data_IF_501295764697
#
_entry.id   IF_501295764697
#
_cell.length_a   1.000
_cell.length_b   1.000
_cell.length_c   1.000
_cell.angle_alpha   90.00
_cell.angle_beta   90.00
_cell.angle_gamma   90.00
#
_symmetry.space_group_name_H-M   'P 1'
#
loop_
_entity.id
_entity.type
_entity.pdbx_description
1 polymer ?
#
# COMPACT_ATOMS: atom_id res chain seq x y z
N UNK A 1 50.33 81.19 3.50
CA UNK A 1 50.01 80.08 4.23
C UNK A 1 48.44 80.25 3.89
N UNK A 2 48.05 79.34 3.20
CA UNK A 2 46.89 78.97 2.86
C UNK A 2 46.31 77.14 2.95
N UNK A 3 45.49 77.08 3.72
CA UNK A 3 45.70 75.66 4.32
C UNK A 3 44.43 75.26 3.44
N UNK A 4 44.58 73.97 2.47
CA UNK A 4 43.38 73.27 1.59
C UNK A 4 43.12 72.11 2.62
N UNK A 5 41.24 72.68 2.74
CA UNK A 5 40.56 71.62 3.19
C UNK A 5 40.26 70.52 2.11
N UNK A 6 40.92 69.32 2.77
CA UNK A 6 40.11 67.64 2.04
C UNK A 6 39.21 67.57 2.96
N UNK A 7 37.59 67.59 2.14
CA UNK A 7 36.21 67.36 2.59
C UNK A 7 36.16 65.71 2.06
N UNK A 8 36.56 64.79 3.19
CA UNK A 8 36.30 63.13 2.73
C UNK A 8 34.75 62.86 2.88
N UNK A 9 34.33 62.28 1.90
CA UNK A 9 32.88 61.60 1.77
C UNK A 9 32.77 60.26 1.98
N UNK A 10 32.59 60.39 3.27
CA UNK A 10 31.71 59.20 4.03
C UNK A 10 30.54 58.96 4.13
N UNK A 11 31.09 57.46 2.63
CA UNK A 11 29.79 56.58 2.15
C UNK A 11 29.14 55.55 3.63
N UNK A 12 27.74 56.19 4.23
CA UNK A 12 27.44 55.16 5.10
C UNK A 12 26.88 53.99 4.51
N UNK A 13 27.62 52.70 4.77
CA UNK A 13 27.05 51.60 4.19
C UNK A 13 26.08 51.26 4.89
N UNK A 14 24.71 51.82 5.22
CA UNK A 14 23.22 50.92 5.42
C UNK A 14 22.92 48.97 5.08
N UNK A 15 22.73 48.69 6.59
CA UNK A 15 22.70 47.25 6.29
C UNK A 15 21.43 47.09 5.53
N UNK A 16 21.82 46.18 4.48
CA UNK A 16 20.32 45.58 3.49
C UNK A 16 19.64 44.64 4.62
N UNK A 17 18.76 45.44 5.16
CA UNK A 17 17.67 44.11 5.73
C UNK A 17 16.93 43.21 4.60
N UNK A 18 17.77 41.83 5.18
CA UNK A 18 17.64 40.97 3.87
C UNK A 18 15.82 40.35 4.50
N UNK A 19 15.01 40.32 3.67
CA UNK A 19 13.64 40.16 3.92
C UNK A 19 14.00 38.55 4.54
N UNK A 20 13.53 38.41 5.58
CA UNK A 20 13.11 37.14 5.72
C UNK A 20 12.69 36.01 4.59
N UNK A 21 13.02 34.92 4.41
CA UNK A 21 12.29 33.92 2.88
C UNK A 21 10.74 33.93 3.57
N UNK A 22 10.54 34.63 2.48
CA UNK A 22 8.72 34.30 2.83
C UNK A 22 8.43 32.53 3.09
N UNK A 23 8.16 32.23 4.64
CA UNK A 23 7.88 30.64 4.47
C UNK A 23 6.72 29.96 3.91
N UNK A 24 7.25 29.43 2.84
CA UNK A 24 6.58 28.11 2.29
C UNK A 24 5.80 27.71 2.52
N UNK A 25 4.29 28.07 2.29
CA UNK A 25 3.12 27.16 2.40
C UNK A 25 3.90 25.52 2.51
N UNK A 26 3.64 25.20 3.71
CA UNK A 26 4.13 23.91 4.01
C UNK A 26 3.57 23.14 3.03
N UNK A 27 4.21 21.68 2.29
CA UNK A 27 4.06 21.32 1.40
C UNK A 27 2.74 20.08 2.06
N UNK A 28 1.68 19.47 1.49
CA UNK A 28 0.85 18.38 1.58
C UNK A 28 1.84 16.97 2.25
N UNK A 29 3.21 16.42 2.26
CA UNK A 29 3.98 15.45 2.56
C UNK A 29 4.23 16.23 4.00
N UNK A 30 4.73 18.22 4.22
CA UNK A 30 5.23 17.80 5.68
C UNK A 30 3.73 18.43 6.99
N UNK A 31 2.72 18.93 5.60
CA UNK A 31 1.51 18.66 7.08
C UNK A 31 1.23 17.13 7.28
N UNK A 32 1.25 16.25 6.59
CA UNK A 32 0.86 14.72 6.70
C UNK A 32 2.25 14.27 7.54
N UNK A 33 3.68 14.63 7.21
CA UNK A 33 4.46 14.41 8.68
C UNK A 33 4.38 14.68 9.75
N UNK A 34 3.89 16.04 10.32
CA UNK A 34 3.89 16.72 11.14
C UNK A 34 2.48 15.75 11.94
N UNK A 35 1.05 15.66 11.68
CA UNK A 35 0.06 14.71 11.90
C UNK A 35 0.89 13.83 12.53
N UNK A 36 1.20 12.59 11.37
CA UNK A 36 2.04 11.48 12.00
C UNK A 36 2.67 11.48 13.23
N UNK A 37 3.80 12.40 13.26
CA UNK A 37 4.25 12.80 14.58
C UNK A 37 3.46 13.15 15.78
N UNK A 38 2.82 13.97 15.49
CA UNK A 38 2.23 14.87 16.76
C UNK A 38 1.31 14.01 17.67
N UNK A 39 0.60 12.78 17.15
CA UNK A 39 -0.21 11.87 17.52
C UNK A 39 0.25 10.48 18.65
N UNK A 40 1.76 10.79 18.27
CA UNK A 40 2.59 9.77 18.61
C UNK A 40 3.52 9.49 19.85
N UNK A 41 3.63 8.75 20.89
CA UNK A 41 4.63 8.67 21.58
C UNK A 41 6.05 7.27 21.05
N UNK A 42 6.27 8.05 20.23
CA UNK A 42 7.61 6.91 19.67
C UNK A 42 9.05 7.75 19.92
N UNK A 43 9.78 7.32 19.70
CA UNK A 43 11.38 7.87 20.41
C UNK A 43 11.95 8.00 18.73
N UNK A 44 11.30 7.62 17.94
CA UNK A 44 12.13 8.03 16.43
C UNK A 44 11.60 9.00 15.88
N UNK A 45 11.96 9.94 14.70
CA UNK A 45 11.59 10.55 14.29
C UNK A 45 11.54 10.94 12.27
N UNK A 46 12.57 10.12 12.39
CA UNK A 46 12.89 9.77 10.69
C UNK A 46 12.24 8.34 10.43
N UNK A 47 12.12 8.27 9.47
CA UNK A 47 12.17 7.04 8.68
C UNK A 47 13.11 5.93 9.18
N UNK A 48 15.00 6.17 8.61
CA UNK A 48 15.95 5.56 9.39
C UNK A 48 15.68 5.55 10.79
N UNK A 49 15.81 6.31 11.20
CA UNK A 49 15.66 6.01 13.08
C UNK A 49 14.86 4.67 13.45
N UNK A 50 13.56 5.30 13.09
CA UNK A 50 12.39 4.15 13.18
C UNK A 50 12.96 2.60 12.97
N UNK A 51 13.78 2.25 11.87
CA UNK A 51 13.88 0.99 10.94
C UNK A 51 14.71 0.67 11.99
N UNK A 52 16.01 1.62 12.47
CA UNK A 52 17.13 1.10 13.16
C UNK A 52 16.41 0.61 14.32
N UNK A 53 15.79 0.96 15.40
CA UNK A 53 15.34 0.87 16.57
C UNK A 53 14.11 -0.24 16.52
N UNK A 54 13.22 -0.47 15.38
CA UNK A 54 12.49 -1.50 15.46
C UNK A 54 13.35 -3.07 15.14
N UNK A 55 14.23 -2.64 14.08
CA UNK A 55 14.97 -4.15 13.71
C UNK A 55 15.62 -4.16 15.44
N UNK A 56 16.67 -3.24 15.74
CA UNK A 56 17.11 -3.39 17.58
C UNK A 56 15.77 -3.98 18.49
N UNK A 57 14.88 -3.40 18.60
CA UNK A 57 13.41 -4.33 19.53
C UNK A 57 13.34 -5.37 19.02
N UNK A 58 13.18 -5.73 17.55
CA UNK A 58 12.97 -7.15 16.99
C UNK A 58 13.91 -8.11 17.34
N UNK A 59 15.34 -7.77 17.26
CA UNK A 59 16.20 -8.73 17.80
C UNK A 59 16.22 -8.58 19.52
N UNK A 60 16.45 -7.73 20.41
CA UNK A 60 16.01 -8.58 21.53
C UNK A 60 14.89 -8.42 21.91
N UNK A 61 13.67 -9.45 21.01
CA UNK A 61 12.63 -10.07 21.54
C UNK A 61 11.38 -9.32 21.67
N UNK A 62 11.70 -7.82 21.43
CA UNK A 62 10.58 -6.97 21.92
C UNK A 62 9.62 -6.23 20.91
N UNK A 63 8.79 -7.10 21.12
CA UNK A 63 7.69 -7.53 19.38
C UNK A 63 7.04 -6.32 19.17
N UNK A 64 6.22 -6.16 20.45
CA UNK A 64 5.11 -4.93 20.25
C UNK A 64 5.96 -3.77 20.46
N UNK A 65 7.29 -3.23 20.53
CA UNK A 65 7.57 -2.38 20.34
C UNK A 65 8.51 -2.00 18.87
N UNK A 66 9.14 -3.41 18.50
CA UNK A 66 9.07 -3.73 16.79
C UNK A 66 8.07 -3.09 15.93
N UNK A 67 6.94 -3.62 16.47
CA UNK A 67 5.68 -3.80 15.62
C UNK A 67 4.91 -2.07 15.87
N UNK A 68 5.61 -1.23 16.74
CA UNK A 68 4.75 0.10 16.76
C UNK A 68 6.31 1.13 16.19
N UNK A 69 7.38 0.56 16.05
CA UNK A 69 8.60 1.26 15.65
C UNK A 69 8.48 1.08 13.95
N UNK A 70 8.07 0.01 13.49
CA UNK A 70 7.99 -0.19 12.11
C UNK A 70 6.95 0.10 11.39
N UNK A 71 5.94 -0.06 12.44
CA UNK A 71 4.58 0.88 11.43
C UNK A 71 4.58 2.28 11.55
N UNK A 72 5.54 3.04 12.37
CA UNK A 72 6.13 4.35 12.16
C UNK A 72 6.83 4.41 11.12
N UNK A 73 8.11 3.53 11.26
CA UNK A 73 8.83 3.38 9.94
C UNK A 73 8.42 3.31 8.45
N UNK A 74 7.12 2.63 8.20
CA UNK A 74 6.46 2.50 7.00
C UNK A 74 5.80 3.80 6.48
N UNK A 75 4.92 4.68 7.86
CA UNK A 75 4.20 5.69 7.75
C UNK A 75 5.06 6.69 7.02
N UNK A 76 6.30 6.97 7.72
CA UNK A 76 7.38 7.70 7.39
C UNK A 76 7.93 7.52 6.11
N UNK A 77 7.81 6.55 5.59
CA UNK A 77 8.41 6.02 4.11
C UNK A 77 7.40 6.84 3.36
N UNK A 78 6.21 6.49 3.16
CA UNK A 78 5.34 7.09 3.00
C UNK A 78 5.23 8.30 2.68
N UNK A 79 5.09 9.18 3.79
CA UNK A 79 5.04 10.70 3.87
C UNK A 79 6.92 11.06 3.10
N UNK A 80 8.04 10.32 3.04
CA UNK A 80 8.88 10.64 2.03
C UNK A 80 8.37 10.68 1.03
N UNK A 81 7.80 9.45 0.04
CA UNK A 81 7.58 9.08 -0.83
C UNK A 81 6.40 10.23 -1.82
N UNK A 82 5.29 10.62 -1.01
CA UNK A 82 4.59 12.10 -1.08
C UNK A 82 5.37 13.43 -1.01
N UNK A 83 6.64 13.53 -0.28
CA UNK A 83 7.17 14.70 -0.59
C UNK A 83 8.11 14.10 -1.77
N UNK A 84 8.65 13.07 -2.17
CA UNK A 84 9.20 12.88 -3.53
C UNK A 84 8.31 13.09 -5.06
N UNK A 85 7.30 12.79 -4.53
CA UNK A 85 6.43 13.17 -5.50
C UNK A 85 6.00 14.84 -5.87
N UNK A 86 5.69 15.14 -4.34
CA UNK A 86 5.58 17.08 -4.52
C UNK A 86 6.94 17.29 -5.44
N UNK A 87 7.67 16.79 -4.80
CA UNK A 87 9.19 17.60 -5.78
C UNK A 87 9.32 17.40 -7.17
N UNK A 88 8.50 16.54 -7.80
CA UNK A 88 9.33 15.73 -8.89
C UNK A 88 10.46 15.71 -9.31
N UNK A 89 11.15 15.26 -8.00
CA UNK A 89 12.70 14.33 -8.03
C UNK A 89 12.81 13.13 -8.35
N UNK A 90 12.95 12.28 -9.73
CA UNK A 90 13.32 11.13 -9.82
C UNK A 90 14.14 9.95 -8.82
N UNK A 91 15.00 10.98 -7.97
CA UNK A 91 16.69 10.55 -7.56
C UNK A 91 15.63 10.04 -6.11
N UNK A 92 14.68 11.36 -5.14
CA UNK A 92 14.06 10.93 -4.56
C UNK A 92 12.91 10.14 -4.21
N UNK A 93 12.21 9.59 -5.89
CA UNK A 93 11.15 8.46 -5.80
C UNK A 93 11.75 8.02 -5.64
N UNK A 94 13.27 7.06 -6.33
CA UNK A 94 13.90 6.07 -6.48
C UNK A 94 14.18 5.27 -4.79
N UNK A 95 14.91 6.55 -3.87
CA UNK A 95 14.93 6.51 -2.56
C UNK A 95 14.01 6.58 -1.97
N UNK A 96 12.88 6.82 -2.09
CA UNK A 96 11.71 6.51 -1.22
C UNK A 96 10.88 5.58 -1.31
N UNK A 97 10.76 4.73 -2.62
CA UNK A 97 10.12 3.22 -2.91
C UNK A 97 11.01 2.17 -2.57
N UNK A 98 12.42 2.68 -2.18
CA UNK A 98 13.07 1.37 -1.31
C UNK A 98 12.68 1.56 -0.08
N UNK A 99 12.61 2.93 0.97
CA UNK A 99 12.37 2.67 1.88
C UNK A 99 11.09 2.08 2.25
N UNK A 100 9.80 2.46 1.47
CA UNK A 100 8.80 1.74 1.66
C UNK A 100 8.81 0.10 1.37
N UNK A 101 9.23 -0.16 0.58
CA UNK A 101 10.04 -1.69 0.28
C UNK A 101 10.57 -1.95 1.89
N UNK A 102 11.75 -1.50 2.12
CA UNK A 102 12.14 -2.38 3.19
C UNK A 102 11.18 -2.25 4.31
N UNK A 103 10.06 -0.95 4.88
CA UNK A 103 9.40 -1.13 5.82
C UNK A 103 8.54 -2.18 5.69
N UNK A 104 8.00 -2.90 4.45
CA UNK A 104 7.29 -3.78 4.33
C UNK A 104 8.16 -5.34 4.86
N UNK A 105 9.44 -5.65 4.12
CA UNK A 105 10.27 -6.45 5.02
C UNK A 105 10.20 -6.57 6.21
N UNK A 106 10.76 -5.64 7.02
CA UNK A 106 10.79 -5.50 8.57
C UNK A 106 8.99 -5.78 8.89
N UNK A 107 8.17 -5.16 8.38
CA UNK A 107 6.94 -5.66 9.36
C UNK A 107 6.66 -6.99 8.93
N UNK A 108 7.27 -7.94 7.87
CA UNK A 108 7.43 -9.42 7.35
C UNK A 108 8.21 -9.92 9.01
N UNK A 109 9.31 -9.25 9.02
CA UNK A 109 10.15 -9.81 9.75
C UNK A 109 9.42 -10.10 11.42
N UNK A 110 8.48 -9.00 11.54
CA UNK A 110 8.04 -8.85 12.69
C UNK A 110 6.60 -9.96 12.78
N UNK A 111 5.88 -10.24 11.76
CA UNK A 111 4.94 -11.17 12.01
C UNK A 111 5.89 -12.55 12.09
N UNK A 112 7.10 -12.73 11.23
CA UNK A 112 7.70 -14.12 11.29
C UNK A 112 7.93 -14.48 12.97
N UNK A 113 8.85 -13.00 13.60
CA UNK A 113 8.59 -13.13 14.89
C UNK A 113 7.33 -14.02 16.06
N UNK A 114 6.19 -13.00 15.08
CA UNK A 114 5.04 -13.82 15.69
C UNK A 114 4.50 -14.96 15.54
N UNK A 115 5.57 -15.77 14.69
CA UNK A 115 4.80 -17.18 14.52
C UNK A 115 3.59 -17.39 12.71
N UNK A 116 3.19 -16.01 12.39
CA UNK A 116 2.32 -15.62 11.55
C UNK A 116 3.02 -15.64 9.93
N UNK A 117 3.37 -16.92 9.98
CA UNK A 117 4.15 -16.99 8.06
C UNK A 117 2.92 -17.09 7.26
N UNK A 118 1.73 -16.84 7.48
CA UNK A 118 1.33 -16.19 5.86
C UNK A 118 1.50 -14.72 5.80
N UNK A 119 1.37 -13.69 6.98
CA UNK A 119 1.32 -12.61 6.88
C UNK A 119 2.68 -11.91 6.65
N UNK A 120 3.82 -12.94 7.19
CA UNK A 120 5.16 -12.78 6.92
C UNK A 120 5.50 -12.43 5.21
N UNK A 121 4.88 -14.09 4.77
CA UNK A 121 5.17 -13.76 3.49
C UNK A 121 4.39 -13.09 2.41
N UNK A 122 3.03 -12.49 3.06
CA UNK A 122 1.98 -11.19 2.23
C UNK A 122 3.06 -10.28 2.49
N UNK A 123 3.40 -10.06 3.30
CA UNK A 123 4.37 -8.58 3.84
C UNK A 123 5.66 -8.20 2.42
N UNK A 124 6.33 -9.69 2.48
CA UNK A 124 7.42 -9.95 1.61
C UNK A 124 6.95 -10.17 -0.03
N UNK A 125 6.39 -10.43 0.24
CA UNK A 125 5.91 -10.25 -1.45
C UNK A 125 4.91 -9.12 -1.90
N UNK A 126 4.59 -8.64 -0.70
CA UNK A 126 3.83 -7.13 -1.15
C UNK A 126 5.25 -6.11 -1.46
N UNK A 127 6.32 -6.51 -0.99
CA UNK A 127 8.08 -5.87 -1.43
C UNK A 127 8.10 -6.15 -2.70
N UNK A 128 8.23 -7.98 -2.99
CA UNK A 128 8.90 -8.07 -3.80
C UNK A 128 7.89 -7.12 -5.08
N UNK A 129 6.38 -7.23 -5.30
CA UNK A 129 5.76 -7.05 -6.17
C UNK A 129 5.69 -5.44 -6.50
N UNK A 130 6.55 -4.59 -5.64
CA UNK A 130 6.92 -3.53 -5.76
C UNK A 130 8.01 -3.21 -7.13
N UNK A 131 9.02 -4.06 -6.67
CA UNK A 131 9.94 -4.67 -7.63
C UNK A 131 9.62 -4.80 -9.25
N UNK A 132 8.30 -5.34 -9.33
CA UNK A 132 7.33 -5.10 -10.45
C UNK A 132 7.27 -4.01 -11.46
N UNK A 133 7.04 -3.25 -10.43
CA UNK A 133 6.47 -2.19 -11.01
C UNK A 133 7.71 -1.00 -11.62
N UNK A 134 9.08 -1.20 -10.90
CA UNK A 134 10.06 -0.13 -11.16
C UNK A 134 11.25 -1.55 -11.37
N UNK A 135 11.24 -1.99 -12.37
CA UNK A 135 12.10 -3.17 -12.62
C UNK A 135 13.94 -2.72 -12.83
N UNK A 136 13.79 -1.12 -12.89
CA UNK A 136 15.29 -0.54 -13.35
C UNK A 136 15.46 0.38 -12.04
N UNK A 137 14.84 0.15 -11.04
CA UNK A 137 15.33 1.39 -10.01
C UNK A 137 16.07 0.23 -8.83
N UNK A 138 17.42 0.66 -9.58
CA UNK A 138 18.71 0.27 -8.37
C UNK A 138 18.46 0.12 -7.07
N UNK A 139 18.34 1.32 -5.94
CA UNK A 139 17.78 1.52 -4.96
C UNK A 139 16.60 0.36 -4.39
N UNK A 140 15.57 0.13 -5.33
CA UNK A 140 15.05 -0.48 -5.01
C UNK A 140 15.19 -1.71 -4.85
N UNK A 141 15.66 -2.22 -5.37
CA UNK A 141 16.52 -3.63 -6.17
C UNK A 141 17.06 -4.14 -4.97
N UNK A 142 17.97 -3.33 -4.43
CA UNK A 142 18.56 -3.91 -2.80
C UNK A 142 17.57 -4.82 -1.67
N UNK A 143 16.34 -3.66 -1.53
CA UNK A 143 15.26 -3.84 -0.83
C UNK A 143 14.32 -5.26 -1.47
N UNK A 144 14.30 -5.36 -2.40
CA UNK A 144 13.35 -6.26 -2.80
C UNK A 144 14.39 -7.91 -2.86
N UNK A 145 15.53 -7.64 -2.87
CA UNK A 145 16.79 -8.35 -2.97
C UNK A 145 16.55 -9.09 -1.05
N UNK A 146 16.32 -7.97 -0.32
CA UNK A 146 16.41 -8.76 1.33
C UNK A 146 15.18 -9.06 1.25
N UNK A 147 13.85 -8.83 0.91
CA UNK A 147 12.42 -9.41 0.45
C UNK A 147 12.67 -10.64 -0.13
N UNK A 148 13.38 -11.01 -0.61
CA UNK A 148 13.59 -12.51 -1.67
C UNK A 148 13.97 -13.09 -0.93
N UNK A 149 15.53 -12.77 -0.21
CA UNK A 149 16.08 -13.91 0.31
C UNK A 149 15.21 -14.38 1.85
N UNK A 150 14.42 -13.39 2.53
CA UNK A 150 13.20 -13.31 3.40
C UNK A 150 12.35 -14.20 3.40
N UNK A 151 11.43 -14.33 2.15
CA UNK A 151 10.20 -15.07 1.47
C UNK A 151 11.01 -16.14 1.14
N UNK A 152 11.82 -16.82 0.72
CA UNK A 152 12.33 -17.73 0.28
C UNK A 152 12.67 -18.91 1.45
N UNK A 153 13.04 -18.22 2.63
CA UNK A 153 13.05 -18.70 3.84
C UNK A 153 12.12 -19.80 4.48
N UNK A 154 11.35 -18.88 3.85
CA UNK A 154 9.90 -19.11 4.54
C UNK A 154 8.92 -19.70 3.35
N UNK A 155 9.63 -19.45 2.15
CA UNK A 155 7.92 -20.15 0.88
C UNK A 155 7.34 -21.38 0.94
N UNK A 156 7.91 -21.85 1.92
CA UNK A 156 7.12 -23.48 1.74
C UNK A 156 6.62 -24.04 2.72
N UNK A 157 7.07 -23.46 4.19
CA UNK A 157 6.58 -23.81 5.62
C UNK A 157 5.20 -23.36 5.74
N UNK A 158 4.33 -24.24 6.13
CA UNK A 158 3.38 -24.38 6.43
C UNK A 158 1.96 -22.96 5.26
N UNK A 159 2.13 -23.65 4.30
CA UNK A 159 1.29 -23.30 2.96
C UNK A 159 -0.19 -23.96 3.25
N UNK A 160 -0.81 -22.62 3.14
CA UNK A 160 -2.17 -23.09 2.87
C UNK A 160 -2.52 -23.15 1.56
N UNK A 161 -3.05 -24.52 1.32
CA UNK A 161 -3.74 -24.82 0.01
C UNK A 161 -5.10 -24.62 -0.35
N UNK A 162 -5.47 -23.59 -1.08
CA UNK A 162 -7.07 -23.88 -1.26
C UNK A 162 -7.66 -22.87 -0.18
N UNK A 163 -8.67 -22.39 -0.37
CA UNK A 163 -9.52 -21.55 0.54
C UNK A 163 -9.84 -22.39 1.72
N UNK A 164 -9.79 -22.27 2.94
CA UNK A 164 -9.99 -23.05 4.12
C UNK A 164 -11.40 -22.71 4.66
N UNK A 165 -11.94 -23.78 5.36
CA UNK A 165 -13.47 -23.91 5.74
C UNK A 165 -14.04 -22.67 6.49
N UNK A 166 -13.33 -21.64 7.18
CA UNK A 166 -14.08 -20.49 7.65
C UNK A 166 -13.71 -18.97 6.87
N UNK A 167 -12.58 -19.58 5.76
CA UNK A 167 -12.56 -18.67 4.78
C UNK A 167 -11.52 -18.18 4.63
N UNK A 168 -10.88 -16.96 3.82
CA UNK A 168 -9.88 -16.75 3.38
C UNK A 168 -9.77 -15.16 3.22
N UNK A 169 -8.48 -14.66 3.70
CA UNK A 169 -8.52 -12.95 3.81
C UNK A 169 -7.32 -12.63 2.95
N UNK A 170 -7.64 -11.96 1.64
CA UNK A 170 -6.42 -11.88 0.40
C UNK A 170 -6.68 -10.22 0.68
N UNK A 171 -5.49 -9.73 1.17
CA UNK A 171 -5.20 -7.97 0.79
C UNK A 171 -3.44 -8.18 -0.04
N UNK A 172 -3.70 -6.50 -0.45
CA UNK A 172 -3.06 -6.05 -0.87
C UNK A 172 -2.46 -4.94 -1.07
N UNK A 173 -1.39 -4.56 -0.41
CA UNK A 173 -0.83 -3.54 0.22
C UNK A 173 -1.26 -2.12 -1.03
N UNK A 174 -1.93 -0.91 -0.46
CA UNK A 174 -1.91 0.03 -1.46
C UNK A 174 -0.45 1.15 -0.78
N UNK A 175 -1.04 2.30 -0.37
CA UNK A 175 -0.37 3.09 0.78
C UNK A 175 -0.54 3.23 1.58
N UNK A 176 -0.01 4.70 2.36
CA UNK A 176 -0.28 5.06 4.15
C UNK A 176 -1.00 4.13 4.71
N UNK A 177 -0.53 2.83 4.52
CA UNK A 177 -0.94 2.36 5.78
C UNK A 177 -1.88 0.97 5.29
N UNK A 178 -2.87 1.45 4.53
CA UNK A 178 -4.06 1.00 3.84
C UNK A 178 -4.03 0.03 2.99
N UNK A 179 -5.09 -0.90 2.95
CA UNK A 179 -4.91 -2.19 2.02
C UNK A 179 -6.50 -2.18 1.20
N UNK A 180 -6.49 -2.61 -0.04
CA UNK A 180 -7.17 -3.74 -0.46
C UNK A 180 -7.67 -4.78 0.05
N UNK A 181 -9.00 -5.61 0.65
CA UNK A 181 -8.92 -6.46 1.01
C UNK A 181 -10.07 -7.16 0.09
N UNK A 182 -10.26 -8.99 0.10
CA UNK A 182 -11.22 -9.46 -0.16
C UNK A 182 -11.53 -10.88 0.78
N UNK A 183 -12.15 -10.85 0.91
CA UNK A 183 -12.92 -12.33 1.58
C UNK A 183 -13.68 -13.13 1.30
N UNK A 184 -12.85 -13.95 1.50
CA UNK A 184 -13.74 -15.49 0.22
C UNK A 184 -14.30 -16.53 1.29
N UNK A 185 -15.39 -16.62 1.21
CA UNK A 185 -15.73 -17.63 2.63
C UNK A 185 -17.29 -18.39 1.73
N UNK A 186 -16.70 -19.52 2.27
CA UNK A 186 -17.72 -20.94 1.95
C UNK A 186 -19.48 -20.00 2.40
N UNK A 187 -20.00 -20.68 1.47
CA UNK A 187 -22.13 -20.22 2.17
C UNK A 187 -22.45 -21.79 2.41
N UNK A 188 -22.72 -21.63 3.66
CA UNK A 188 -23.27 -22.76 4.59
C UNK A 188 -24.54 -23.08 3.18
N UNK A 189 -24.75 -24.56 3.24
CA UNK A 189 -25.59 -25.27 2.82
C UNK A 189 -25.81 -25.27 1.24
N UNK A 190 -24.84 -24.58 0.72
CA UNK A 190 -24.62 -24.33 -0.29
C UNK A 190 -22.94 -24.72 -1.24
N UNK A 191 -23.13 -26.27 -1.45
CA UNK A 191 -21.68 -26.74 -1.72
C UNK A 191 -20.98 -25.92 -2.64
N UNK A 192 -19.24 -25.77 -2.99
CA UNK A 192 -19.04 -24.65 -4.24
C UNK A 192 -19.30 -23.93 -4.25
N UNK A 193 -20.28 -22.63 -3.44
CA UNK A 193 -20.23 -21.56 -3.91
C UNK A 193 -19.66 -20.86 -2.98
N UNK A 194 -18.92 -19.95 -2.71
CA UNK A 194 -18.27 -18.57 -2.13
C UNK A 194 -19.02 -17.23 -2.02
N UNK A 195 -19.27 -16.53 -0.95
CA UNK A 195 -19.00 -15.49 -1.19
C UNK A 195 -17.69 -14.92 -0.93
N UNK A 196 -17.83 -13.47 -2.16
CA UNK A 196 -16.31 -12.50 -2.19
C UNK A 196 -17.10 -11.31 -1.78
N UNK A 197 -16.31 -10.93 -0.56
CA UNK A 197 -16.49 -9.23 -0.14
C UNK A 197 -15.22 -8.82 -0.66
N UNK A 198 -15.22 -7.17 -1.27
CA UNK A 198 -14.26 -6.60 -1.32
C UNK A 198 -14.30 -5.62 -1.06
N UNK A 199 -13.47 -4.80 -0.04
CA UNK A 199 -13.23 -3.32 -0.18
C UNK A 199 -12.10 -2.95 -0.84
N UNK A 200 -12.27 -2.22 -1.13
CA UNK A 200 -11.52 -1.54 -2.35
C UNK A 200 -11.08 0.07 -2.40
N UNK A 201 -9.71 0.64 -1.81
CA UNK A 201 -9.34 1.58 -1.79
C UNK A 201 -8.55 2.79 -2.21
N UNK A 202 -9.16 3.66 -2.79
CA UNK A 202 -7.36 4.69 -3.08
C UNK A 202 -7.19 5.80 -2.46
N UNK A 203 -5.88 5.26 -1.49
CA UNK A 203 -5.75 6.37 -0.42
C UNK A 203 -5.32 7.91 -0.97
N UNK A 204 -5.43 8.64 0.20
CA UNK A 204 -4.72 9.83 -0.75
C UNK A 204 -4.66 10.81 0.40
N UNK A 205 -3.86 11.72 0.22
CA UNK A 205 -3.54 12.77 1.62
C UNK A 205 -4.26 14.08 1.38
N UNK A 206 -5.21 14.83 1.69
CA UNK A 206 -5.46 16.07 1.37
C UNK A 206 -4.77 17.22 1.86
N UNK A 207 -5.65 18.24 1.31
CA UNK A 207 -4.83 19.45 1.47
C UNK A 207 -4.65 20.09 3.26
N UNK A 208 -5.03 19.82 3.74
CA UNK A 208 -4.65 19.74 5.68
C UNK A 208 -3.88 19.11 6.32
N UNK A 209 -2.90 17.76 5.19
CA UNK A 209 -2.19 16.50 5.46
C UNK A 209 -2.64 15.44 5.73
N UNK A 210 -4.33 15.14 5.92
CA UNK A 210 -4.94 14.00 6.64
C UNK A 210 -5.18 13.12 5.50
N UNK A 211 -5.06 12.10 6.25
CA UNK A 211 -5.32 10.88 5.30
C UNK A 211 -6.94 10.58 4.35
N UNK A 212 -7.49 10.74 3.82
CA UNK A 212 -8.13 9.95 3.14
C UNK A 212 -8.57 9.09 2.44
N UNK A 213 -9.95 8.85 1.50
CA UNK A 213 -9.82 7.59 0.56
C UNK A 213 -11.07 7.94 -0.23
N UNK A 214 -10.83 7.31 -1.61
CA UNK A 214 -11.82 7.01 -2.75
C UNK A 214 -12.08 5.80 -2.31
N UNK A 215 -13.68 4.65 -2.23
CA UNK A 215 -13.51 3.72 -1.95
C UNK A 215 -14.37 3.19 -2.66
N UNK A 216 -14.28 1.86 -2.76
CA UNK A 216 -15.38 1.57 -3.54
C UNK A 216 -15.76 -0.20 -3.28
N UNK A 217 -16.81 -0.97 -2.94
CA UNK A 217 -16.92 -2.29 -2.39
C UNK A 217 -17.91 -3.30 -3.33
N UNK A 218 -17.61 -4.83 -3.20
CA UNK A 218 -18.03 -5.18 -4.31
C UNK A 218 -18.26 -7.11 -3.41
N UNK A 219 -20.21 -6.98 -3.12
CA UNK A 219 -20.06 -8.81 -3.01
C UNK A 219 -20.69 -9.47 -3.86
N UNK A 220 -20.37 -10.25 -3.88
CA UNK A 220 -20.99 -11.22 -4.64
C UNK A 220 -20.52 -12.88 -4.45
N UNK A 221 -22.04 -13.24 -4.94
CA UNK A 221 -21.75 -15.22 -5.04
C UNK A 221 -21.52 -15.47 -6.12
N UNK A 222 -20.30 -16.52 -5.87
CA UNK A 222 -19.33 -17.37 -7.42
C UNK A 222 -19.25 -18.25 -7.34
N UNK A 223 -18.95 -19.30 -8.11
CA UNK A 223 -18.34 -20.22 -8.16
C UNK A 223 -17.04 -20.54 -8.13
N UNK A 224 -15.97 -20.94 -7.82
CA UNK A 224 -14.92 -21.15 -8.72
C UNK A 224 -14.45 -22.45 -9.38
N UNK A 225 -14.71 -21.97 -11.19
CA UNK A 225 -13.75 -23.42 -11.52
C UNK A 225 -12.45 -23.55 -12.44
N UNK A 226 -11.28 -24.67 -11.69
CA UNK A 226 -10.29 -24.48 -12.39
C UNK A 226 -9.70 -23.54 -11.47
N UNK A 227 -10.04 -22.85 -10.28
CA UNK A 227 -9.27 -21.54 -9.58
C UNK A 227 -9.88 -20.51 -9.92
N UNK A 228 -10.68 -19.97 -11.27
CA UNK A 228 -11.21 -19.19 -11.40
C UNK A 228 -12.63 -18.68 -11.01
N UNK A 229 -13.17 -17.50 -10.71
CA UNK A 229 -14.28 -16.88 -10.32
C UNK A 229 -14.48 -15.94 -10.85
N UNK A 230 -15.48 -15.41 -11.35
CA UNK A 230 -16.06 -14.19 -12.53
C UNK A 230 -17.30 -13.86 -11.50
N UNK A 231 -16.91 -12.31 -11.79
CA UNK A 231 -17.91 -11.21 -11.27
C UNK A 231 -18.81 -10.65 -12.20
N UNK A 232 -19.83 -10.58 -13.16
CA UNK A 232 -20.70 -9.80 -13.84
C UNK A 232 -21.32 -8.25 -13.34
N UNK A 233 -20.88 -6.98 -13.40
CA UNK A 233 -21.04 -6.25 -12.65
C UNK A 233 -22.04 -5.26 -13.95
N UNK A 234 -22.95 -5.16 -13.52
CA UNK A 234 -24.13 -5.13 -14.21
C UNK A 234 -24.80 -3.46 -13.69
N UNK A 235 -25.87 -2.95 -14.38
CA UNK A 235 -26.50 -1.66 -13.86
C UNK A 235 -27.34 -1.47 -12.83
N UNK A 236 -27.60 -3.06 -11.79
CA UNK A 236 -28.60 -2.80 -10.60
C UNK A 236 -28.24 -2.71 -9.01
N UNK A 237 -28.86 -1.82 -9.27
CA UNK A 237 -28.94 -0.84 -7.93
C UNK A 237 -29.38 -1.47 -6.64
N UNK A 238 -28.91 -2.27 -6.87
CA UNK A 238 -29.39 -3.54 -5.15
C UNK A 238 -28.21 -3.20 -4.41
N UNK A 239 -28.29 -3.14 -3.34
CA UNK A 239 -27.27 -3.49 -2.18
C UNK A 239 -27.10 -5.05 -1.58
N UNK A 240 -28.07 -6.26 -1.98
CA UNK A 240 -27.76 -7.32 -2.39
C UNK A 240 -26.52 -7.83 -2.84
N UNK A 241 -25.79 -9.07 -2.65
CA UNK A 241 -24.33 -9.35 -3.32
C UNK A 241 -25.59 -9.91 -4.65
N UNK A 242 -24.36 -9.87 -5.55
CA UNK A 242 -24.38 -10.24 -7.06
C UNK A 242 -24.34 -11.64 -6.91
N UNK A 243 -25.59 -12.09 -7.65
CA UNK A 243 -25.77 -13.95 -7.69
C UNK A 243 -24.73 -13.95 -9.23
N UNK A 244 -23.41 -13.92 -9.11
CA UNK A 244 -22.58 -14.52 -10.48
C UNK A 244 -22.86 -15.57 -10.41
N UNK A 245 -23.52 -16.75 -9.80
CA UNK A 245 -23.35 -18.31 -9.76
C UNK A 245 -24.55 -18.18 -10.91
N UNK A 246 -25.44 -17.90 -11.06
CA UNK A 246 -26.77 -18.08 -12.22
C UNK A 246 -26.14 -17.25 -13.22
N UNK A 247 -25.63 -16.04 -13.46
CA UNK A 247 -25.07 -15.62 -14.54
C UNK A 247 -23.80 -16.06 -15.24
N UNK A 248 -22.87 -16.70 -14.42
CA UNK A 248 -21.86 -17.71 -15.20
C UNK A 248 -21.67 -18.72 -14.94
N UNK A 249 -22.74 -19.94 -15.96
CA UNK A 249 -22.54 -20.99 -16.02
C UNK A 249 -21.19 -22.11 -16.09
N UNK A 250 -20.08 -21.17 -16.79
CA UNK A 250 -19.16 -21.88 -17.28
C UNK A 250 -17.66 -20.81 -17.50
N UNK A 251 -16.25 -20.91 -17.59
CA UNK A 251 -15.32 -19.99 -18.37
C UNK A 251 -15.35 -19.45 -19.65
N UNK A 252 -16.54 -19.67 -20.07
CA UNK A 252 -16.61 -19.00 -21.90
C UNK A 252 -16.06 -17.95 -22.03
N UNK A 253 -15.80 -17.19 -22.95
CA UNK A 253 -14.82 -16.00 -23.24
C UNK A 253 -15.81 -14.80 -22.84
N UNK A 254 -15.33 -14.05 -21.99
CA UNK A 254 -16.36 -13.08 -22.11
C UNK A 254 -16.35 -11.60 -23.32
N UNK A 255 -17.66 -11.65 -23.92
CA UNK A 255 -18.06 -11.37 -24.89
C UNK A 255 -18.65 -10.05 -24.69
N UNK A 256 -18.38 -8.83 -23.73
CA UNK A 256 -18.96 -7.88 -23.24
C UNK A 256 -20.97 -7.44 -23.82
N UNK A 257 -21.28 -8.32 -23.09
CA UNK A 257 -23.00 -8.17 -22.73
C UNK A 257 -23.71 -6.78 -22.42
N UNK A 258 -24.84 -6.77 -21.83
CA UNK A 258 -24.92 -5.90 -20.74
C UNK A 258 -24.27 -5.24 -19.93
N UNK A 259 -23.66 -6.55 -19.41
CA UNK A 259 -22.44 -5.60 -18.00
C UNK A 259 -21.72 -4.92 -18.43
N UNK A 260 -21.04 -3.68 -17.26
CA UNK A 260 -20.76 -2.84 -17.61
C UNK A 260 -18.88 -3.04 -17.27
N UNK A 261 -18.58 -4.16 -16.54
CA UNK A 261 -17.34 -4.72 -16.91
C UNK A 261 -17.41 -5.95 -16.05
N UNK A 262 -16.35 -6.75 -16.12
CA UNK A 262 -16.23 -8.29 -15.93
C UNK A 262 -15.00 -8.19 -14.85
N UNK A 263 -15.11 -8.93 -13.51
CA UNK A 263 -14.00 -8.87 -12.89
C UNK A 263 -13.98 -10.28 -12.73
N UNK A 264 -12.42 -10.67 -12.51
CA UNK A 264 -11.81 -12.00 -12.69
C UNK A 264 -11.25 -12.29 -11.42
N UNK A 265 -11.35 -13.06 -10.68
CA UNK A 265 -10.38 -13.64 -9.45
C UNK A 265 -9.97 -14.88 -9.77
N UNK A 266 -8.17 -14.98 -9.48
CA UNK A 266 -7.62 -16.15 -9.99
C UNK A 266 -6.81 -16.61 -8.97
N UNK A 267 -7.28 -17.92 -8.41
CA UNK A 267 -6.32 -18.60 -7.53
C UNK A 267 -5.30 -18.98 -8.25
N UNK A 268 -4.18 -18.21 -8.26
CA UNK A 268 -2.76 -18.08 -8.75
C UNK A 268 -1.42 -19.38 -8.56
N UNK A 269 -1.85 -19.31 -7.11
CA UNK A 269 -0.49 -19.96 -6.69
C UNK A 269 -1.04 -20.28 -5.49
N UNK A 270 -0.85 -20.62 -4.40
CA UNK A 270 -0.93 -20.95 -3.13
C UNK A 270 -0.76 -20.03 -2.30
N UNK A 271 -1.79 -19.19 -1.43
CA UNK A 271 -2.33 -18.18 -0.64
C UNK A 271 -1.91 -16.92 -2.30
N UNK A 272 -2.01 -16.87 -2.80
CA UNK A 272 -2.18 -15.59 -3.75
C UNK A 272 -3.47 -15.61 -4.72
N UNK A 273 -3.70 -14.72 -5.14
CA UNK A 273 -5.16 -14.40 -5.42
C UNK A 273 -4.86 -12.81 -6.27
N UNK A 274 -5.17 -13.44 -7.74
CA UNK A 274 -4.84 -12.21 -8.79
C UNK A 274 -6.39 -12.01 -9.17
N UNK A 275 -6.14 -10.94 -9.52
CA UNK A 275 -7.67 -10.20 -10.08
C UNK A 275 -7.62 -9.16 -10.72
N UNK A 276 -8.34 -9.26 -11.76
CA UNK A 276 -8.16 -8.55 -13.20
C UNK A 276 -9.63 -8.45 -13.75
N UNK A 277 -9.72 -6.72 -14.13
CA UNK A 277 -10.95 -6.56 -14.42
C UNK A 277 -10.88 -6.40 -16.23
N UNK A 278 -11.80 -7.06 -16.49
CA UNK A 278 -12.27 -7.44 -18.32
C UNK A 278 -13.27 -6.16 -18.46
N UNK A 279 -12.61 -5.50 -19.63
CA UNK A 279 -13.35 -4.12 -20.10
C UNK A 279 -12.59 -2.61 -18.95
N UNK A 280 -13.80 -1.68 -18.72
CA UNK A 280 -13.30 -0.42 -18.46
C UNK A 280 -13.44 -0.39 -16.91
N UNK A 281 -11.82 -0.73 -15.96
CA UNK A 281 -12.39 -0.32 -14.56
C UNK A 281 -13.14 0.49 -13.98
N UNK A 282 -13.09 1.64 -14.61
CA UNK A 282 -13.69 2.76 -13.98
C UNK A 282 -15.25 2.39 -14.51
N UNK A 283 -15.95 1.47 -15.24
CA UNK A 283 -17.29 0.87 -15.45
C UNK A 283 -17.79 0.30 -14.45
N UNK A 284 -16.71 0.03 -13.46
CA UNK A 284 -16.95 -1.14 -12.79
C UNK A 284 -17.91 -0.20 -11.22
N UNK A 285 -17.77 1.09 -11.72
CA UNK A 285 -18.31 1.70 -10.35
C UNK A 285 -18.07 1.83 -8.70
N UNK A 286 -16.36 1.43 -8.98
CA UNK A 286 -15.60 1.77 -7.48
C UNK A 286 -15.43 3.14 -6.86
N UNK A 287 -15.82 4.02 -7.79
CA UNK A 287 -15.21 5.42 -7.59
C UNK A 287 -13.94 6.20 -7.76
N UNK A 288 -13.53 7.08 -8.03
CA UNK A 288 -12.74 7.89 -8.84
C UNK A 288 -10.99 6.90 -8.22
N UNK A 289 -10.38 6.81 -9.03
CA UNK A 289 -9.25 5.68 -9.14
C UNK A 289 -9.02 4.80 -8.21
N UNK A 290 -10.29 4.19 -7.81
CA UNK A 290 -10.75 3.07 -7.07
C UNK A 290 -10.46 2.19 -8.20
N UNK A 291 -9.46 0.66 -8.29
CA UNK A 291 -9.50 -0.70 -8.73
C UNK A 291 -9.59 -2.02 -7.74
N UNK A 292 -10.01 -3.03 -7.95
CA UNK A 292 -9.92 -4.19 -7.76
C UNK A 292 -8.86 -4.90 -8.40
N UNK A 293 -8.11 -4.35 -9.25
CA UNK A 293 -7.05 -5.37 -10.21
C UNK A 293 -5.20 -5.38 -9.46
N UNK A 294 -5.30 -6.00 -9.31
CA UNK A 294 -3.83 -6.37 -8.34
C UNK A 294 -3.82 -7.54 -8.05
N UNK A 295 -2.71 -7.79 -7.48
CA UNK A 295 -2.42 -9.21 -6.84
C UNK A 295 -2.00 -9.50 -5.28
N UNK A 296 -3.18 -10.46 -4.40
CA UNK A 296 -3.72 -10.24 -3.47
C UNK A 296 -3.03 -11.63 -2.55
N UNK A 297 -2.46 -11.23 -1.37
CA UNK A 297 -1.62 -12.42 -0.54
C UNK A 297 -2.95 -12.71 0.74
N UNK A 298 -2.82 -14.15 0.77
CA UNK A 298 -3.41 -14.78 2.14
C UNK A 298 -2.76 -13.40 3.28
N UNK A 299 -3.87 -13.25 4.57
CA UNK A 299 -3.77 -13.04 5.47
C UNK A 299 -4.78 -13.28 6.46
N UNK A 300 -3.95 -13.91 7.63
CA UNK A 300 -4.42 -14.41 9.00
C UNK A 300 -4.30 -13.24 10.30
N UNK A 301 -5.47 -13.90 11.21
CA UNK A 301 -4.76 -13.38 12.63
C UNK A 301 -5.43 -11.63 12.81
N UNK A 302 -6.53 -11.20 12.18
CA UNK A 302 -6.65 -9.60 12.98
C UNK A 302 -7.39 -9.85 13.94
#
# INVERSE_FOLDING_TARGET
MAATALAALAVALAPARAAAPAQRPDSRADLYRRQLLAGQNVPCRTNASCAALGVAALEAGHIKDAQTLVAMEASLAEATALQAADNDSPKAMSSARARVAMALVHQGDVQLKLGALPNARAFYRSALARGDDYPHDVLLGRAVGAARERFESIAHKDLMSGVPADGARFRRYMFFGAWNSIDVKPVKGRHGVYRIDGDFVYPMVDAQGEPSANVGDLSAYVRFFDGVARVPVSDTNSNAPLDATAKIGNLARYDQHDDKCLLEFRLVAPETLDVRTHGSPQACGFGHNVSADGRYFLMTGF
#
